data_IF_428590834110
#
_entry.id   IF_428590834110
#
_cell.length_a   1.000
_cell.length_b   1.000
_cell.length_c   1.000
_cell.angle_alpha   90.00
_cell.angle_beta   90.00
_cell.angle_gamma   90.00
#
_symmetry.space_group_name_H-M   'P 1'
#
loop_
_entity.id
_entity.type
_entity.pdbx_description
1 polymer ?
#
# COMPACT_ATOMS: atom_id res chain seq x y z
N UNK A 1 -40.96 -43.88 -14.68
CA UNK A 1 -39.80 -43.33 -15.94
C UNK A 1 -39.48 -41.95 -16.34
N UNK A 2 -38.26 -41.84 -16.47
CA UNK A 2 -38.33 -40.19 -16.03
C UNK A 2 -38.77 -39.50 -17.47
N UNK A 3 -38.80 -38.53 -17.68
CA UNK A 3 -38.08 -37.01 -17.13
C UNK A 3 -38.19 -35.54 -17.78
N UNK A 4 -39.02 -34.81 -16.60
CA UNK A 4 -39.12 -33.60 -17.38
C UNK A 4 -37.88 -32.69 -17.32
N UNK A 5 -37.62 -32.33 -18.63
CA UNK A 5 -36.29 -31.83 -19.13
C UNK A 5 -36.50 -30.06 -18.46
N UNK A 6 -36.30 -29.54 -17.58
CA UNK A 6 -36.47 -28.16 -16.82
C UNK A 6 -34.59 -28.27 -18.20
N UNK A 7 -34.99 -27.27 -18.90
CA UNK A 7 -33.88 -26.61 -19.72
C UNK A 7 -33.79 -25.12 -18.69
N UNK A 8 -32.63 -25.39 -18.26
CA UNK A 8 -31.84 -24.74 -17.24
C UNK A 8 -31.40 -23.29 -18.18
N UNK A 9 -31.75 -22.35 -17.98
CA UNK A 9 -31.21 -20.88 -18.73
C UNK A 9 -29.90 -20.70 -17.98
N UNK A 10 -28.63 -21.39 -18.68
CA UNK A 10 -27.35 -20.67 -18.30
C UNK A 10 -27.34 -19.36 -18.27
N UNK A 11 -27.69 -18.29 -17.21
CA UNK A 11 -27.73 -17.12 -17.78
C UNK A 11 -26.08 -16.84 -17.99
N UNK A 12 -25.23 -16.35 -18.96
CA UNK A 12 -23.55 -16.06 -19.03
C UNK A 12 -23.68 -15.09 -17.34
N UNK A 13 -22.59 -15.62 -16.28
CA UNK A 13 -22.23 -14.46 -15.83
C UNK A 13 -21.27 -13.87 -15.95
N UNK A 14 -21.68 -12.70 -16.38
CA UNK A 14 -20.83 -11.60 -16.98
C UNK A 14 -19.65 -11.31 -16.54
N UNK A 15 -18.60 -11.90 -16.41
CA UNK A 15 -17.09 -12.29 -15.38
C UNK A 15 -17.31 -10.39 -15.87
N UNK A 16 -17.31 -9.63 -14.70
CA UNK A 16 -16.66 -8.33 -14.78
C UNK A 16 -15.36 -8.22 -15.37
N UNK A 17 -14.94 -7.88 -15.99
CA UNK A 17 -13.07 -7.60 -16.25
C UNK A 17 -13.25 -6.43 -15.65
N UNK A 18 -12.31 -6.82 -14.46
CA UNK A 18 -11.87 -5.72 -13.65
C UNK A 18 -10.76 -4.90 -14.35
N UNK A 19 -11.12 -4.10 -15.21
CA UNK A 19 -9.76 -2.79 -15.96
C UNK A 19 -9.76 -1.89 -14.86
N UNK A 20 -8.81 -1.17 -14.78
CA UNK A 20 -8.07 -0.60 -13.86
C UNK A 20 -9.33 0.76 -13.24
N UNK A 21 -9.56 0.35 -12.21
CA UNK A 21 -10.86 1.26 -11.45
C UNK A 21 -10.13 2.53 -10.76
N UNK A 22 -10.29 4.00 -10.62
CA UNK A 22 -10.15 4.96 -9.63
C UNK A 22 -8.42 4.66 -9.67
N UNK A 23 -7.50 5.27 -11.01
CA UNK A 23 -6.27 5.00 -10.67
C UNK A 23 -5.34 6.39 -10.04
N UNK A 24 -4.58 6.66 -9.14
CA UNK A 24 -3.96 7.57 -9.50
C UNK A 24 -2.65 7.67 -10.62
N UNK A 25 -3.47 9.06 -10.90
CA UNK A 25 -2.27 9.60 -12.61
C UNK A 25 -1.20 10.11 -11.78
N UNK A 26 -1.31 10.96 -10.86
CA UNK A 26 -0.38 11.94 -10.50
C UNK A 26 -0.28 12.52 -9.41
N UNK A 27 0.44 12.93 -8.52
CA UNK A 27 0.25 13.81 -7.31
C UNK A 27 1.41 15.09 -7.25
N UNK A 28 0.80 16.47 -7.35
CA UNK A 28 1.58 17.48 -6.52
C UNK A 28 1.54 18.53 -5.63
N UNK A 29 2.62 18.09 -4.73
CA UNK A 29 2.60 18.99 -3.82
C UNK A 29 3.14 20.96 -4.41
N UNK A 30 4.25 20.97 -3.66
CA UNK A 30 4.84 22.28 -4.36
C UNK A 30 4.96 22.77 -5.38
N UNK A 31 4.49 24.35 -5.72
CA UNK A 31 5.10 24.41 -6.97
C UNK A 31 6.55 24.16 -7.63
N UNK A 32 6.64 23.88 -8.70
CA UNK A 32 7.70 23.18 -9.55
C UNK A 32 8.46 22.18 -8.94
N UNK A 33 8.06 21.34 -7.64
CA UNK A 33 8.23 20.14 -7.46
C UNK A 33 7.97 18.99 -8.46
N UNK A 34 8.79 17.82 -8.71
CA UNK A 34 7.91 16.72 -9.56
C UNK A 34 6.84 16.59 -9.32
N UNK A 35 6.11 16.07 -10.41
CA UNK A 35 4.70 15.06 -9.52
C UNK A 35 5.26 13.81 -9.14
N UNK A 36 4.70 12.89 -7.81
CA UNK A 36 4.14 11.73 -7.46
C UNK A 36 3.72 10.96 -8.63
N UNK A 37 4.28 9.42 -8.70
CA UNK A 37 3.20 8.41 -9.62
C UNK A 37 2.63 7.66 -8.36
N UNK A 38 1.31 7.06 -8.66
CA UNK A 38 0.84 6.26 -7.97
C UNK A 38 2.29 4.65 -7.74
N UNK A 39 2.36 4.15 -6.75
CA UNK A 39 2.86 3.04 -6.50
C UNK A 39 2.83 1.69 -7.10
N UNK A 40 3.85 0.87 -8.22
CA UNK A 40 3.59 -0.28 -8.69
C UNK A 40 2.78 0.02 -10.03
N UNK A 41 1.66 0.87 -10.13
CA UNK A 41 0.52 0.68 -10.45
C UNK A 41 0.60 1.09 -12.28
N UNK A 42 0.30 0.71 -13.19
CA UNK A 42 0.88 0.61 -14.70
C UNK A 42 -0.05 1.28 -15.57
N UNK A 43 0.07 2.63 -15.56
CA UNK A 43 -1.33 3.32 -16.01
C UNK A 43 -1.41 2.96 -17.62
N UNK A 44 0.02 2.39 -18.58
CA UNK A 44 -0.08 2.19 -19.56
C UNK A 44 -1.17 0.89 -20.00
N UNK A 45 -1.50 0.19 -19.00
CA UNK A 45 -2.09 -1.25 -18.89
C UNK A 45 -3.53 -0.81 -18.05
N UNK A 46 -4.34 -2.36 -18.32
CA UNK A 46 -5.35 -2.26 -17.31
C UNK A 46 -5.05 -2.27 -16.33
N UNK A 47 -4.41 -1.98 -15.16
CA UNK A 47 -4.01 -2.20 -13.29
C UNK A 47 -4.65 -1.08 -13.13
N UNK A 48 -4.73 -1.17 -11.62
CA UNK A 48 -5.29 -0.64 -10.89
C UNK A 48 -5.00 -1.38 -9.23
N UNK A 49 -4.66 -0.36 -8.45
CA UNK A 49 -4.86 -0.61 -7.00
C UNK A 49 -5.77 -1.06 -6.23
N UNK A 50 -6.04 -1.99 -5.51
CA UNK A 50 -7.07 -2.68 -4.18
C UNK A 50 -6.08 -2.57 -2.99
N UNK A 51 -7.57 -2.17 -2.17
CA UNK A 51 -6.69 -1.65 -0.65
C UNK A 51 -7.43 -2.35 -0.06
N UNK A 52 -7.90 -3.36 0.11
CA UNK A 52 -8.86 -4.69 1.26
C UNK A 52 -8.53 -3.95 2.43
N UNK A 53 -8.96 -3.60 3.52
CA UNK A 53 -9.06 -3.94 4.70
C UNK A 53 -9.00 -5.34 5.21
N UNK A 54 -9.88 -5.70 4.78
CA UNK A 54 -9.48 -7.78 4.97
C UNK A 54 -7.88 -8.21 4.72
N UNK A 55 -7.59 -8.00 3.44
CA UNK A 55 -6.39 -7.95 2.94
C UNK A 55 -5.55 -7.96 3.75
N UNK A 56 -5.07 -6.69 4.53
CA UNK A 56 -4.26 -6.00 5.46
C UNK A 56 -4.53 -6.58 6.88
N UNK A 57 -5.64 -6.80 7.30
CA UNK A 57 -5.47 -7.04 8.56
C UNK A 57 -5.48 -8.60 8.47
N UNK A 58 -4.95 -9.13 7.73
CA UNK A 58 -4.89 -10.37 7.79
C UNK A 58 -3.35 -10.66 6.91
N UNK A 59 -2.63 -9.45 6.92
CA UNK A 59 -0.94 -9.30 6.74
C UNK A 59 -0.58 -10.33 5.10
N UNK A 60 -1.60 -10.42 4.27
CA UNK A 60 -1.49 -10.74 2.87
C UNK A 60 -1.08 -9.53 2.12
N UNK A 61 -1.28 -8.28 2.69
CA UNK A 61 -0.64 -7.22 1.76
C UNK A 61 -0.40 -5.99 2.80
N UNK A 62 0.35 -4.96 2.33
CA UNK A 62 0.49 -3.95 3.26
C UNK A 62 -0.38 -3.21 3.18
N UNK A 63 -0.74 -1.58 3.45
CA UNK A 63 -1.51 -0.96 3.73
C UNK A 63 -2.07 0.07 2.21
N UNK A 64 -0.65 -0.46 0.91
CA UNK A 64 -0.78 0.23 -0.14
C UNK A 64 -1.87 -0.69 -1.07
N UNK A 65 -1.97 -2.23 -0.23
CA UNK A 65 -2.47 -2.91 -1.23
C UNK A 65 -2.05 -3.77 -2.57
N UNK A 66 -2.71 -4.37 -2.87
CA UNK A 66 -1.92 -4.73 -4.37
C UNK A 66 -2.38 -4.19 -5.47
N UNK A 67 -1.80 -4.33 -6.79
CA UNK A 67 -2.51 -4.42 -8.54
C UNK A 67 -2.80 -5.60 -8.58
N UNK A 68 -3.70 -5.39 -9.92
CA UNK A 68 -4.37 -6.92 -10.39
C UNK A 68 -2.79 -7.40 -11.06
N UNK A 69 -1.98 -6.33 -11.39
CA UNK A 69 -0.99 -7.21 -12.94
C UNK A 69 0.55 -7.55 -11.57
N UNK A 70 0.47 -6.39 -10.57
CA UNK A 70 1.94 -7.13 -9.67
C UNK A 70 1.77 -7.46 -8.86
N UNK A 71 0.34 -7.64 -7.73
CA UNK A 71 0.38 -8.34 -6.42
C UNK A 71 0.78 -7.40 -5.77
N UNK A 72 0.90 -7.81 -4.51
CA UNK A 72 1.50 -6.62 -3.43
C UNK A 72 2.35 -5.42 -3.73
N UNK A 73 1.90 -4.38 -3.10
CA UNK A 73 2.64 -3.13 -3.67
C UNK A 73 4.19 -3.37 -2.37
N UNK A 74 5.45 -3.09 -3.18
CA UNK A 74 6.07 -2.56 -2.22
C UNK A 74 6.97 -1.73 -2.49
N UNK A 75 6.16 -0.94 -0.92
CA UNK A 75 6.76 0.60 -0.58
C UNK A 75 8.10 1.15 -0.72
N UNK A 76 8.60 0.13 0.09
CA UNK A 76 10.00 0.66 -0.31
C UNK A 76 11.06 1.00 -1.53
N UNK A 77 10.26 -0.33 -2.21
CA UNK A 77 11.14 -0.43 -3.86
C UNK A 77 10.43 0.83 -4.76
N UNK A 78 9.82 0.81 -4.69
CA UNK A 78 8.75 1.80 -5.60
C UNK A 78 8.89 3.01 -4.99
N UNK A 79 9.00 3.14 -3.73
CA UNK A 79 9.72 4.65 -3.13
C UNK A 79 10.77 4.94 -3.51
N UNK A 80 11.76 3.95 -3.62
CA UNK A 80 13.13 4.55 -4.00
C UNK A 80 13.37 3.95 -5.28
N UNK A 81 12.63 3.99 -6.20
CA UNK A 81 12.72 3.84 -7.44
C UNK A 81 12.26 5.02 -8.43
N UNK A 82 11.30 5.81 -7.15
CA UNK A 82 10.30 7.12 -7.83
C UNK A 82 11.59 8.26 -7.11
N UNK A 83 12.34 7.71 -6.15
CA UNK A 83 13.43 8.82 -5.81
C UNK A 83 14.51 9.00 -7.14
N UNK A 84 15.04 7.79 -7.31
CA UNK A 84 16.14 7.90 -7.82
C UNK A 84 15.85 8.54 -9.33
N UNK A 85 14.35 8.24 -10.12
CA UNK A 85 13.51 8.70 -11.07
C UNK A 85 12.99 10.19 -11.04
N UNK A 86 13.12 10.48 -9.99
CA UNK A 86 13.22 12.42 -9.34
C UNK A 86 11.53 12.85 -9.51
N UNK A 87 10.49 11.90 -9.30
CA UNK A 87 9.44 11.44 -9.51
C UNK A 87 8.88 11.04 -8.30
N UNK A 88 8.80 11.97 -7.10
CA UNK A 88 8.98 12.38 -5.88
C UNK A 88 8.27 13.98 -5.28
N UNK A 89 7.24 14.22 -5.51
CA UNK A 89 6.41 15.72 -4.93
C UNK A 89 7.39 16.17 -3.74
N UNK A 90 7.50 17.71 -3.99
CA UNK A 90 7.58 17.88 -2.79
C UNK A 90 6.35 18.78 -1.82
N UNK A 91 6.36 18.48 -0.09
CA UNK A 91 5.05 18.72 0.50
C UNK A 91 6.60 19.71 1.80
N UNK A 92 5.16 20.37 2.19
CA UNK A 92 5.57 21.65 3.46
C UNK A 92 4.30 20.92 4.83
N UNK A 93 4.56 21.05 5.91
CA UNK A 93 3.61 21.39 7.12
C UNK A 93 2.09 21.60 6.91
N UNK A 94 0.66 21.62 6.87
CA UNK A 94 -0.38 22.33 6.26
C UNK A 94 -0.36 23.04 4.94
N UNK A 95 0.71 22.43 3.90
CA UNK A 95 0.81 22.24 2.47
C UNK A 95 -0.77 21.95 1.79
N UNK A 96 -0.70 21.73 0.80
CA UNK A 96 -1.81 20.78 -0.23
C UNK A 96 -1.24 20.40 -0.97
N UNK A 97 -1.52 19.26 -1.64
CA UNK A 97 -0.93 18.42 -2.39
C UNK A 97 -2.64 17.95 -3.23
N UNK A 98 -2.45 18.33 -4.69
CA UNK A 98 -3.41 17.98 -5.56
C UNK A 98 -3.11 16.42 -6.09
N UNK A 99 -4.33 15.70 -6.25
CA UNK A 99 -4.16 14.29 -6.83
C UNK A 99 -4.99 14.18 -7.94
N UNK A 100 -4.70 13.70 -8.87
CA UNK A 100 -5.24 13.05 -9.96
C UNK A 100 -5.63 11.58 -10.26
N UNK A 101 -6.64 11.51 -10.32
CA UNK A 101 -7.28 10.12 -10.38
C UNK A 101 -7.76 9.88 -11.59
N UNK A 102 -7.37 8.77 -12.23
CA UNK A 102 -8.76 8.24 -13.53
C UNK A 102 -9.29 7.80 -13.63
N UNK A 103 -10.79 8.52 -13.25
CA UNK A 103 -12.24 7.13 -13.13
C UNK A 103 -12.60 6.41 -14.46
N UNK A 104 -12.03 5.42 -14.32
CA UNK A 104 -12.55 4.25 -15.42
C UNK A 104 -14.01 3.86 -15.71
N UNK A 105 -14.79 3.36 -14.41
CA UNK A 105 -16.03 3.04 -14.53
C UNK A 105 -16.59 3.40 -13.00
N UNK A 106 -17.70 3.37 -13.16
CA UNK A 106 -18.52 3.06 -12.04
C UNK A 106 -18.30 3.07 -10.74
N UNK A 107 -16.87 2.01 -10.12
CA UNK A 107 -16.73 1.66 -9.26
C UNK A 107 -15.48 2.53 -8.69
N UNK A 108 -14.74 2.78 -9.71
CA UNK A 108 -13.56 4.03 -9.57
C UNK A 108 -13.76 5.43 -9.18
N UNK A 109 -15.28 5.49 -8.95
CA UNK A 109 -16.11 6.87 -8.68
C UNK A 109 -15.49 7.21 -7.23
N UNK A 110 -15.42 8.36 -6.48
CA UNK A 110 -15.25 9.18 -5.44
C UNK A 110 -16.61 8.84 -4.59
N UNK A 111 -16.75 9.10 -3.15
CA UNK A 111 -15.72 9.67 -2.74
C UNK A 111 -14.24 8.89 -2.06
N UNK A 112 -13.18 9.84 -2.14
CA UNK A 112 -11.97 9.12 -1.79
C UNK A 112 -11.65 10.18 -0.46
N UNK A 113 -10.93 8.83 0.54
CA UNK A 113 -10.70 9.32 1.85
C UNK A 113 -9.06 8.86 1.74
N UNK A 114 -8.55 9.98 2.11
CA UNK A 114 -6.87 9.50 1.95
C UNK A 114 -6.65 9.73 3.85
N UNK A 115 -5.44 9.18 4.01
CA UNK A 115 -4.42 9.13 5.06
C UNK A 115 -2.94 8.86 4.33
N UNK A 116 -2.08 9.33 6.11
CA UNK A 116 -0.74 9.99 5.32
C UNK A 116 0.18 8.58 6.35
N UNK A 117 1.04 7.56 6.46
CA UNK A 117 1.98 7.19 7.07
C UNK A 117 3.45 7.79 6.98
N UNK A 118 3.33 8.17 7.95
CA UNK A 118 4.85 9.36 8.41
C UNK A 118 5.91 8.73 8.71
N UNK A 119 6.01 7.18 8.26
CA UNK A 119 7.35 6.56 8.71
C UNK A 119 7.36 5.90 6.69
N UNK A 120 6.53 6.01 6.13
CA UNK A 120 6.95 5.31 5.25
C UNK A 120 6.99 4.02 4.71
N UNK A 121 6.57 2.82 5.92
CA UNK A 121 7.04 1.83 6.07
C UNK A 121 6.06 0.87 6.26
N UNK A 122 5.18 0.85 5.80
CA UNK A 122 3.95 -0.13 5.47
C UNK A 122 2.89 -0.28 6.82
N UNK A 123 2.50 0.83 7.40
CA UNK A 123 2.04 1.00 8.47
C UNK A 123 0.53 0.29 8.49
N UNK A 124 0.14 -1.08 9.12
CA UNK A 124 -1.41 -1.74 8.43
C UNK A 124 -2.33 -0.88 8.52
N UNK A 125 -3.17 -1.80 9.11
CA UNK A 125 -4.57 -1.20 9.61
C UNK A 125 -4.58 0.13 10.14
N UNK A 126 -3.80 0.67 10.87
CA UNK A 126 -3.11 1.92 12.20
C UNK A 126 -2.42 2.21 12.53
N UNK A 127 -2.65 3.15 12.35
CA UNK A 127 -1.22 4.01 12.55
C UNK A 127 -1.24 5.84 11.34
N UNK A 128 -2.09 5.70 10.58
CA UNK A 128 -1.96 6.71 9.81
C UNK A 128 -2.64 7.97 9.78
N UNK A 129 -2.29 8.68 9.61
CA UNK A 129 -2.84 10.28 10.28
C UNK A 129 -3.81 10.37 9.25
N UNK A 130 -5.31 10.76 9.03
CA UNK A 130 -6.46 10.84 8.22
C UNK A 130 -5.99 12.65 7.74
N UNK A 131 -5.95 12.64 6.54
CA UNK A 131 -6.05 13.86 6.04
C UNK A 131 -7.49 14.69 5.50
N UNK A 132 -7.26 15.90 5.35
CA UNK A 132 -8.70 16.42 5.33
C UNK A 132 -8.32 16.93 3.59
N UNK A 133 -9.84 16.19 2.66
CA UNK A 133 -10.03 15.67 1.68
C UNK A 133 -11.03 16.58 1.34
N UNK A 134 -10.46 17.79 0.40
CA UNK A 134 -11.65 18.30 -0.94
C UNK A 134 -11.41 17.61 -2.77
N UNK A 135 -12.87 17.14 -2.60
CA UNK A 135 -12.95 16.31 -3.84
C UNK A 135 -13.69 16.92 -4.97
N UNK A 136 -13.47 17.44 -5.64
CA UNK A 136 -13.72 17.78 -7.06
C UNK A 136 -13.94 16.71 -8.38
N UNK A 137 -15.21 16.15 -8.73
CA UNK A 137 -15.63 15.16 -9.68
C UNK A 137 -15.47 15.82 -10.75
N UNK A 138 -14.48 15.70 -12.10
CA UNK A 138 -14.99 15.83 -13.44
C UNK A 138 -15.70 14.76 -14.28
N UNK A 139 -17.32 15.59 -14.73
CA UNK A 139 -17.96 14.41 -15.30
C UNK A 139 -16.86 14.28 -16.18
N UNK A 140 -17.00 12.59 -16.17
CA UNK A 140 -16.33 11.50 -17.04
C UNK A 140 -15.22 11.58 -17.78
N UNK A 141 -14.10 11.76 -16.62
CA UNK A 141 -12.80 11.04 -16.64
C UNK A 141 -11.99 11.45 -15.47
N UNK A 142 -11.71 12.46 -15.15
CA UNK A 142 -10.55 12.50 -13.76
C UNK A 142 -11.14 13.22 -12.53
N UNK A 143 -11.03 12.59 -11.41
CA UNK A 143 -11.50 13.08 -10.33
C UNK A 143 -9.84 14.03 -9.74
N UNK A 144 -10.54 15.30 -8.95
CA UNK A 144 -9.18 16.38 -8.40
C UNK A 144 -9.27 15.93 -6.86
N UNK A 145 -8.29 15.38 -6.16
CA UNK A 145 -8.84 15.92 -4.78
C UNK A 145 -7.74 16.55 -4.70
N UNK A 146 -7.80 17.37 -3.44
CA UNK A 146 -7.17 18.68 -2.85
C UNK A 146 -6.60 18.07 -1.25
N UNK A 147 -5.63 17.58 -1.03
CA UNK A 147 -5.13 17.23 0.19
C UNK A 147 -5.08 18.40 0.94
N UNK A 148 -4.99 18.11 2.35
CA UNK A 148 -3.81 19.07 3.09
C UNK A 148 -3.22 18.44 4.03
N UNK A 149 -1.84 18.56 3.58
CA UNK A 149 -0.68 18.34 4.89
C UNK A 149 -1.17 18.23 6.45
N UNK A 150 -0.89 17.32 7.30
CA UNK A 150 -0.70 17.60 9.01
C UNK A 150 -0.48 19.07 9.37
N UNK A 151 -0.30 19.98 10.42
CA UNK A 151 0.82 20.83 10.78
C UNK A 151 1.75 20.02 11.47
N UNK A 152 1.92 18.83 11.95
CA UNK A 152 2.61 18.52 13.14
C UNK A 152 3.70 17.46 12.25
N UNK A 153 3.23 17.06 10.57
CA UNK A 153 3.63 15.89 10.07
C UNK A 153 5.49 16.23 10.53
N UNK A 154 5.83 15.36 10.09
CA UNK A 154 7.16 14.82 10.82
C UNK A 154 7.50 13.07 9.50
N UNK A 155 7.65 13.40 7.97
CA UNK A 155 8.12 12.32 7.52
C UNK A 155 9.50 11.91 8.42
N UNK A 156 9.54 10.79 8.32
CA UNK A 156 10.80 10.07 8.50
C UNK A 156 10.85 8.99 7.33
N UNK A 157 10.29 8.33 6.69
CA UNK A 157 10.77 7.26 6.19
C UNK A 157 11.55 7.35 4.61
N UNK A 158 12.06 6.36 4.29
CA UNK A 158 12.71 6.13 3.18
C UNK A 158 14.20 6.31 3.01
N UNK A 159 14.99 6.26 2.14
CA UNK A 159 16.60 6.11 1.94
C UNK A 159 16.83 8.18 2.20
N UNK A 160 16.11 8.83 2.15
CA UNK A 160 16.25 10.33 2.13
C UNK A 160 15.67 10.56 3.88
N UNK A 161 14.91 9.93 4.21
CA UNK A 161 14.29 10.17 5.96
C UNK A 161 13.56 11.48 6.02
N UNK A 162 12.90 11.72 4.78
CA UNK A 162 11.85 12.66 5.03
C UNK A 162 10.84 12.85 3.90
N UNK A 163 10.42 11.25 3.48
CA UNK A 163 9.66 11.10 3.11
C UNK A 163 7.94 10.32 3.99
N UNK A 164 7.04 10.44 3.25
CA UNK A 164 6.06 10.08 3.82
C UNK A 164 5.11 9.50 2.85
N UNK A 165 4.14 8.31 3.33
CA UNK A 165 3.40 7.88 1.99
C UNK A 165 2.00 8.13 2.25
N UNK A 166 1.41 8.68 1.29
CA UNK A 166 0.20 9.46 1.25
C UNK A 166 -0.69 8.07 0.55
N UNK A 167 -1.79 7.40 1.45
CA UNK A 167 -2.80 6.40 0.43
C UNK A 167 -4.29 6.93 0.84
N UNK A 168 -4.65 6.76 -0.92
CA UNK A 168 -6.32 7.11 -1.02
C UNK A 168 -7.33 6.36 -1.32
N UNK A 169 -8.08 5.75 -0.81
CA UNK A 169 -9.14 5.07 -1.33
C UNK A 169 -10.39 5.49 -1.40
N UNK A 170 -10.71 4.87 -2.36
CA UNK A 170 -12.96 5.03 -2.23
C UNK A 170 -13.65 3.76 -1.51
N UNK A 171 -14.90 3.80 -1.46
CA UNK A 171 -16.31 2.59 -0.94
C UNK A 171 -16.24 1.50 -2.19
N UNK A 172 -15.66 0.98 -3.12
CA UNK A 172 -16.04 0.73 -3.51
C UNK A 172 -16.07 -1.15 -2.89
N UNK A 173 -17.26 -1.54 -3.39
CA UNK A 173 -17.17 -3.23 -2.78
C UNK A 173 -16.56 -4.11 -3.42
N UNK A 174 -16.61 -4.07 -5.06
CA UNK A 174 -15.59 -4.42 -5.72
C UNK A 174 -14.62 -4.47 -5.24
N UNK A 175 -13.61 -3.62 -4.68
CA UNK A 175 -12.22 -3.19 -3.99
C UNK A 175 -12.29 -1.32 -3.86
N UNK A 176 -11.98 -1.02 -2.74
CA UNK A 176 -11.52 0.04 -2.31
C UNK A 176 -10.03 0.24 -3.31
N UNK A 177 -10.70 1.25 -4.47
CA UNK A 177 -9.18 1.66 -5.56
C UNK A 177 -8.90 2.94 -5.12
N UNK A 178 -8.22 3.17 -5.74
CA UNK A 178 -7.12 4.32 -5.80
C UNK A 178 -5.42 4.14 -5.39
N UNK A 179 -4.98 4.53 -5.07
CA UNK A 179 -3.16 3.81 -4.48
C UNK A 179 -2.78 4.72 -3.77
N UNK A 180 -1.21 3.88 -3.59
CA UNK A 180 -0.43 4.96 -2.66
C UNK A 180 0.67 5.99 -3.44
N UNK A 181 1.08 6.71 -2.91
CA UNK A 181 1.84 7.87 -3.57
C UNK A 181 3.27 8.31 -2.16
N UNK A 182 4.62 8.48 -2.68
CA UNK A 182 5.30 9.20 -1.80
C UNK A 182 5.14 10.60 -1.84
N UNK A 183 5.62 11.36 -0.97
CA UNK A 183 5.96 12.74 -0.71
C UNK A 183 6.71 12.90 0.23
N UNK A 184 7.78 13.91 -0.29
CA UNK A 184 8.64 14.59 0.40
C UNK A 184 8.55 15.24 1.10
N UNK A 185 9.17 15.64 2.23
CA UNK A 185 8.62 16.98 3.01
C UNK A 185 10.12 17.55 3.09
N UNK A 186 9.81 18.83 2.78
CA UNK A 186 11.04 20.10 3.12
C UNK A 186 10.98 20.40 3.89
N UNK A 187 10.38 21.22 5.00
CA UNK A 187 10.66 21.75 5.95
C UNK A 187 11.02 20.91 7.14
N UNK A 188 11.53 19.42 6.94
CA UNK A 188 11.63 19.07 8.40
C UNK A 188 13.69 18.98 7.97
N UNK A 189 13.91 18.53 9.02
CA UNK A 189 15.27 18.25 9.14
C UNK A 189 15.39 15.88 9.36
N UNK A 190 15.63 15.85 7.94
CA UNK A 190 15.61 14.24 7.47
C UNK A 190 15.95 13.45 8.99
N UNK A 191 15.65 12.35 9.01
CA UNK A 191 16.19 11.02 10.03
C UNK A 191 16.85 10.63 9.41
N UNK A 192 18.44 10.53 10.53
CA UNK A 192 18.85 9.54 9.84
C UNK A 192 18.39 8.20 10.16
N UNK A 193 18.24 7.14 9.41
CA UNK A 193 17.93 5.74 9.45
C UNK A 193 19.37 4.90 9.18
N UNK A 194 19.06 4.22 10.27
CA UNK A 194 19.86 3.12 10.50
C UNK A 194 19.26 1.90 11.25
N UNK A 195 19.98 0.64 10.73
CA UNK A 195 18.97 -0.52 11.29
C UNK A 195 19.14 -0.36 13.04
N UNK A 196 20.19 0.31 13.75
CA UNK A 196 20.66 0.23 15.15
C UNK A 196 19.88 1.51 15.74
N UNK A 197 18.66 2.40 14.77
CA UNK A 197 18.32 3.74 14.91
C UNK A 197 16.80 3.52 15.35
N UNK A 198 15.95 2.46 14.27
CA UNK A 198 14.56 2.24 14.10
C UNK A 198 14.07 1.16 14.48
N UNK A 199 13.22 1.46 16.01
CA UNK A 199 12.72 0.63 16.88
C UNK A 199 11.56 -0.27 15.18
N UNK A 200 11.82 -1.81 16.01
CA UNK A 200 10.51 -2.35 14.98
C UNK A 200 9.94 -2.64 16.21
N UNK A 201 8.98 -2.68 15.33
CA UNK A 201 7.37 -3.24 16.33
C UNK A 201 7.20 -4.69 16.47
N UNK A 202 8.10 -5.70 15.16
CA UNK A 202 7.55 -6.99 15.28
C UNK A 202 8.53 -7.65 16.79
N UNK A 203 7.75 -8.16 17.72
CA UNK A 203 8.71 -8.85 18.42
C UNK A 203 8.94 -10.20 17.85
N UNK A 204 9.45 -10.91 18.83
CA UNK A 204 9.91 -12.71 18.52
C UNK A 204 8.57 -13.34 18.22
N UNK A 205 7.59 -12.71 19.30
CA UNK A 205 6.48 -13.67 19.33
C UNK A 205 5.61 -13.60 18.03
N UNK A 206 5.67 -12.77 17.73
CA UNK A 206 4.56 -12.37 16.86
C UNK A 206 5.12 -12.67 15.34
N UNK A 207 6.75 -12.79 15.03
CA UNK A 207 7.36 -12.87 13.82
C UNK A 207 7.35 -14.74 13.77
N UNK A 208 7.24 -15.56 14.88
CA UNK A 208 6.85 -16.65 15.14
C UNK A 208 5.17 -17.11 14.71
N UNK A 209 4.56 -16.70 15.66
CA UNK A 209 3.20 -16.19 15.19
C UNK A 209 3.12 -16.08 13.85
N UNK A 210 3.48 -15.35 12.77
CA UNK A 210 3.57 -15.56 11.68
C UNK A 210 3.88 -16.50 10.67
N UNK A 211 5.12 -16.65 11.64
CA UNK A 211 5.97 -17.86 10.54
C UNK A 211 4.71 -19.24 10.65
N UNK A 212 4.30 -19.27 11.70
CA UNK A 212 2.98 -20.67 12.16
C UNK A 212 2.02 -20.24 11.16
N UNK A 213 1.47 -19.40 10.77
CA UNK A 213 0.48 -18.80 9.61
C UNK A 213 0.84 -19.00 8.83
N UNK A 214 1.95 -18.62 7.97
CA UNK A 214 2.33 -18.87 6.85
C UNK A 214 2.87 -20.13 6.38
N UNK A 215 3.06 -20.93 7.62
CA UNK A 215 2.83 -22.53 6.84
C UNK A 215 1.89 -23.00 7.18
N UNK A 216 0.97 -22.42 7.52
CA UNK A 216 -0.86 -23.25 7.17
C UNK A 216 -1.09 -22.91 5.87
N UNK A 217 -0.48 -21.53 5.47
CA UNK A 217 -1.08 -20.95 3.96
C UNK A 217 -0.81 -20.96 2.97
N UNK A 218 0.69 -21.95 2.75
CA UNK A 218 1.84 -22.49 1.56
C UNK A 218 1.01 -23.91 1.11
N UNK A 219 0.91 -24.73 1.82
CA UNK A 219 -0.32 -25.41 0.88
C UNK A 219 -1.34 -24.75 -0.52
N UNK A 220 -2.51 -23.67 0.18
CA UNK A 220 -3.26 -22.70 -0.41
C UNK A 220 -2.32 -21.87 -1.59
N UNK A 221 -1.28 -21.20 -0.98
CA UNK A 221 -0.79 -20.55 -2.31
C UNK A 221 0.02 -21.46 -3.30
N UNK A 222 0.49 -22.61 -2.89
CA UNK A 222 1.04 -23.75 -4.19
C UNK A 222 -0.19 -24.00 -4.62
N UNK A 223 -1.25 -24.54 -4.25
CA UNK A 223 -2.28 -24.74 -5.16
C UNK A 223 -2.89 -23.69 -6.02
N UNK A 224 -2.90 -22.72 -5.36
CA UNK A 224 -3.62 -21.07 -6.20
C UNK A 224 -2.49 -20.77 -7.67
N UNK A 225 -1.16 -20.75 -7.69
CA UNK A 225 -0.04 -20.88 -8.13
C UNK A 225 0.27 -21.89 -9.07
N UNK A 226 -0.01 -22.87 -9.22
CA UNK A 226 -0.39 -23.97 -9.65
C UNK A 226 -1.88 -24.33 -10.64
N UNK A 227 -2.51 -23.31 -10.32
CA UNK A 227 -4.10 -23.26 -10.83
C UNK A 227 -4.08 -21.93 -11.98
N UNK A 228 -2.91 -20.98 -11.64
CA UNK A 228 -3.21 -19.54 -11.84
C UNK A 228 -2.89 -19.60 -13.50
N UNK A 229 -3.32 -19.00 -14.26
CA UNK A 229 -3.09 -18.41 -15.75
C UNK A 229 -2.27 -16.96 -15.48
N UNK A 230 -0.98 -16.93 -16.00
CA UNK A 230 -0.42 -15.62 -16.24
C UNK A 230 -0.90 -14.10 -15.60
N UNK A 231 -2.03 -14.22 -16.50
CA UNK A 231 -2.75 -12.46 -16.41
C UNK A 231 -4.02 -12.62 -15.02
N UNK A 232 -4.30 -13.95 -14.13
CA UNK A 232 -4.78 -13.60 -13.10
C UNK A 232 -4.00 -14.29 -11.82
N UNK A 233 -2.92 -14.50 -11.85
CA UNK A 233 -2.09 -15.28 -10.79
C UNK A 233 -2.25 -14.80 -9.20
N UNK A 234 -1.97 -13.02 -9.51
CA UNK A 234 -2.19 -12.38 -8.20
C UNK A 234 -3.41 -12.35 -7.47
N UNK A 235 -4.88 -12.40 -8.07
CA UNK A 235 -6.39 -12.73 -7.87
C UNK A 235 -6.35 -13.85 -6.67
N UNK A 236 -5.82 -15.11 -7.80
CA UNK A 236 -6.19 -15.93 -7.28
C UNK A 236 -5.74 -16.55 -5.92
N UNK A 237 -4.27 -16.30 -6.01
CA UNK A 237 -3.47 -16.39 -4.62
C UNK A 237 -4.22 -15.75 -3.28
N UNK A 238 -4.39 -14.27 -3.60
CA UNK A 238 -5.11 -14.02 -2.78
C UNK A 238 -6.24 -14.22 -2.20
N UNK A 239 -7.23 -14.76 -2.80
CA UNK A 239 -8.61 -15.58 -2.74
C UNK A 239 -7.97 -16.55 -1.89
N UNK A 240 -7.36 -17.71 -1.79
CA UNK A 240 -6.81 -19.01 -1.79
C UNK A 240 -6.47 -18.56 -0.28
N UNK A 241 -5.82 -17.94 -0.43
CA UNK A 241 -4.76 -17.78 1.13
C UNK A 241 -5.77 -16.62 2.73
N UNK A 242 -7.03 -16.08 1.73
CA UNK A 242 -8.02 -14.92 3.07
C UNK A 242 -8.85 -16.55 2.95
N UNK A 243 -8.96 -17.64 2.32
CA UNK A 243 -9.84 -18.66 2.53
C UNK A 243 -9.71 -19.38 3.44
N UNK A 244 -8.12 -19.53 3.56
CA UNK A 244 -7.79 -20.43 4.51
C UNK A 244 -7.55 -20.26 5.98
N UNK A 245 -7.17 -18.77 6.07
CA UNK A 245 -7.11 -18.11 7.33
C UNK A 245 -8.20 -18.23 8.55
N UNK A 246 -8.26 -18.36 9.49
CA UNK A 246 -9.03 -17.52 10.55
C UNK A 246 -8.02 -16.93 11.13
N UNK A 247 -8.95 -15.75 11.72
CA UNK A 247 -8.11 -14.13 11.85
C UNK A 247 -7.20 -14.27 13.16
N UNK A 248 -6.05 -14.83 12.80
CA UNK A 248 -5.07 -14.22 14.04
C UNK A 248 -4.26 -12.79 13.73
N UNK A 249 -4.42 -12.67 14.59
CA UNK A 249 -3.77 -10.94 14.73
C UNK A 249 -2.34 -10.88 14.44
N UNK A 250 -2.10 -10.56 13.29
CA UNK A 250 -1.10 -10.84 12.50
C UNK A 250 -0.12 -9.38 13.37
N UNK A 251 1.29 -10.03 13.49
CA UNK A 251 2.34 -8.96 13.45
C UNK A 251 2.69 -7.77 12.95
N UNK A 252 2.05 -6.76 13.26
CA UNK A 252 2.05 -5.31 12.09
C UNK A 252 3.39 -4.86 11.89
N UNK A 253 4.29 -4.55 11.15
CA UNK A 253 5.70 -4.25 10.94
C UNK A 253 5.55 -2.42 11.06
N UNK A 254 5.13 -2.21 12.28
CA UNK A 254 5.14 -0.96 12.29
C UNK A 254 6.34 -0.36 12.87
N UNK A 255 7.25 0.51 12.55
CA UNK A 255 8.51 1.20 12.55
C UNK A 255 8.54 2.52 13.12
N UNK A 256 8.60 2.93 14.23
CA UNK A 256 8.70 4.01 14.68
C UNK A 256 10.14 4.91 15.47
N UNK A 257 10.83 5.83 14.35
CA UNK A 257 12.37 6.33 14.93
C UNK A 257 11.72 7.50 16.02
N UNK A 258 12.65 7.06 16.97
CA UNK A 258 12.34 8.13 18.01
C UNK A 258 13.65 8.71 18.15
N UNK A 259 13.04 10.26 17.33
CA UNK A 259 14.20 11.19 17.33
C UNK A 259 14.49 12.12 19.00
N UNK A 260 15.19 11.01 19.82
CA UNK A 260 15.71 12.08 20.96
C UNK A 260 17.38 11.45 21.64
N UNK A 261 18.08 11.21 20.48
CA UNK A 261 19.50 11.45 20.95
C UNK A 261 19.97 11.27 22.35
N UNK A 262 20.07 10.47 22.87
CA UNK A 262 20.75 10.48 24.13
C UNK A 262 22.62 9.97 24.14
N UNK A 263 23.06 11.11 24.32
CA UNK A 263 24.79 11.09 24.40
C UNK A 263 25.21 10.14 25.73
N UNK A 264 26.20 9.29 25.47
CA UNK A 264 27.35 9.09 26.21
C UNK A 264 26.93 7.49 26.95
N UNK A 265 27.56 6.53 26.77
CA UNK A 265 28.38 5.75 27.89
C UNK A 265 28.99 4.73 27.30
N UNK A 266 30.28 4.86 27.52
CA UNK A 266 31.22 3.53 26.94
C UNK A 266 31.48 1.96 26.96
N UNK A 267 31.83 1.61 26.05
CA UNK A 267 32.66 0.04 26.40
C UNK A 267 31.96 -1.05 26.17
N UNK A 268 33.08 -1.60 25.02
CA UNK A 268 33.09 -3.27 24.71
C UNK A 268 32.11 -3.94 24.10
N UNK A 269 33.10 -3.72 22.64
CA UNK A 269 32.87 -4.48 21.44
C UNK A 269 33.06 -5.81 21.55
N UNK A 270 31.90 -6.90 21.21
CA UNK A 270 32.34 -7.86 21.36
C UNK A 270 31.74 -8.45 19.72
N UNK A 271 32.69 -8.44 18.93
CA UNK A 271 32.61 -8.97 17.76
C UNK A 271 32.30 -10.64 17.73
N UNK A 272 31.42 -11.19 17.25
CA UNK A 272 30.76 -12.30 17.07
C UNK A 272 30.94 -12.41 15.53
N UNK A 273 31.89 -13.44 15.05
CA UNK A 273 32.32 -13.40 13.81
C UNK A 273 31.16 -14.49 13.51
N UNK A 274 29.54 -14.30 12.63
CA UNK A 274 29.06 -15.47 11.93
C UNK A 274 29.96 -15.89 10.77
N UNK A 275 30.08 -17.39 10.64
CA UNK A 275 30.52 -18.17 9.51
C UNK A 275 29.20 -18.17 8.88
N UNK A 276 30.32 -18.24 7.20
CA UNK A 276 29.00 -18.34 6.23
C UNK A 276 29.35 -19.86 6.21
N UNK A 277 28.49 -20.37 5.97
CA UNK A 277 28.52 -21.94 5.28
C UNK A 277 27.03 -22.00 4.52
#
# INVERSE_FOLDING_TARGET
>A
MPSLIRLLYIAPTILSLVHGQGVILKAQGSKGSPASLGLQVQTTQSDANIIRTSEISTNVVNECGRTLLGGNIDIGENTETQLANKTVTSVTKGGNVDVTIQQVNADGAGPYTCDLDQTSNADGTTGQTPLKVTEKDSNGGNITLSLTMPTDMACIGASTGNICTVRCFNKAAAGPFGGCFAVQQTDVTASKNTPGTIATAQTLEGVMAQVQQNNQDLPAAIKANSEATLDQQGVFAVDALLSSTPVAAAAKATSTATGKGKKNGKNNQKRYKMFVS
#
